data_IF_049589896571
#
_entry.id   IF_049589896571
#
_cell.length_a   1.000
_cell.length_b   1.000
_cell.length_c   1.000
_cell.angle_alpha   90.00
_cell.angle_beta   90.00
_cell.angle_gamma   90.00
#
_symmetry.space_group_name_H-M   'P 1'
#
loop_
_entity.id
_entity.type
_entity.pdbx_description
1 polymer ?
#
# COMPACT_ATOMS: atom_id res chain seq x y z
N UNK A 1 -13.16 3.35 3.73
CA UNK A 1 -12.14 2.35 3.74
C UNK A 1 -12.49 2.82 1.85
N UNK A 2 -10.72 2.70 1.79
CA UNK A 2 -10.47 2.36 -0.08
C UNK A 2 -10.87 1.51 -0.58
N UNK A 3 -11.37 1.83 -1.62
CA UNK A 3 -12.30 0.41 -2.57
C UNK A 3 -11.36 0.07 -4.20
N UNK A 4 -10.06 0.03 -3.90
CA UNK A 4 -8.74 -0.63 -4.84
C UNK A 4 -8.60 -1.75 -4.35
N UNK A 5 -8.16 -2.66 -5.28
CA UNK A 5 -7.79 -3.97 -5.42
C UNK A 5 -6.73 -3.79 -4.29
N UNK A 6 -6.51 -4.58 -2.87
CA UNK A 6 -5.52 -5.17 -2.33
C UNK A 6 -4.40 -6.12 -2.78
N UNK A 7 -3.46 -5.61 -2.19
CA UNK A 7 -2.28 -7.50 -1.89
C UNK A 7 -3.58 -8.62 -1.21
N UNK A 8 -3.20 -9.76 -1.54
CA UNK A 8 -3.47 -10.82 -0.60
C UNK A 8 -2.36 -11.63 0.38
N UNK A 9 -2.86 -12.66 0.80
CA UNK A 9 -1.82 -12.61 1.96
C UNK A 9 -2.18 -12.53 3.61
N UNK A 10 -1.13 -13.05 4.22
CA UNK A 10 -1.55 -12.87 5.92
C UNK A 10 -0.14 -12.26 6.18
N UNK A 11 0.39 -11.41 6.64
CA UNK A 11 1.44 -10.75 7.13
C UNK A 11 1.18 -11.14 8.58
N UNK A 12 2.34 -10.54 9.38
CA UNK A 12 2.69 -10.89 11.04
C UNK A 12 1.64 -9.66 11.29
N UNK A 13 1.59 -8.44 10.58
CA UNK A 13 0.38 -7.31 11.10
C UNK A 13 -0.86 -7.56 10.30
N UNK A 14 -1.23 -8.77 9.77
CA UNK A 14 -2.54 -8.98 9.23
C UNK A 14 -2.70 -9.15 7.72
N UNK A 15 -4.12 -8.78 7.01
CA UNK A 15 -4.00 -8.95 6.06
C UNK A 15 -4.82 -7.40 5.18
N UNK A 16 -4.17 -7.11 3.64
CA UNK A 16 -4.63 -5.77 3.69
C UNK A 16 -6.43 -5.54 3.88
N UNK A 17 -7.13 -6.19 4.85
CA UNK A 17 -8.76 -6.13 4.60
C UNK A 17 -9.08 -4.49 4.58
N UNK A 18 -7.85 -3.86 5.55
CA UNK A 18 -8.60 -2.27 5.94
C UNK A 18 -8.37 -1.43 4.66
N UNK A 19 -8.09 -2.10 3.90
CA UNK A 19 -8.20 -1.03 2.13
C UNK A 19 -6.92 -0.44 1.99
N UNK A 20 -5.83 0.18 2.82
CA UNK A 20 -4.15 0.48 2.79
C UNK A 20 -3.56 0.06 2.22
N UNK A 21 -3.16 -1.21 2.04
CA UNK A 21 -2.26 -1.68 0.99
C UNK A 21 -2.75 -2.24 -0.28
N UNK A 22 -2.91 -1.11 -1.18
CA UNK A 22 -3.46 -0.79 -2.81
C UNK A 22 -2.19 -2.45 -3.41
N UNK A 23 -2.47 -2.97 -4.10
CA UNK A 23 -2.11 -3.60 -5.17
C UNK A 23 -1.96 -2.87 -6.51
N UNK A 24 -3.76 -2.77 -7.13
CA UNK A 24 -3.97 -1.97 -8.16
C UNK A 24 -5.17 -1.08 -8.05
N UNK A 25 -4.62 -0.17 -8.73
CA UNK A 25 -5.62 1.38 -8.48
C UNK A 25 -6.58 1.35 -9.38
N UNK A 26 -6.24 0.28 -10.20
CA UNK A 26 -7.71 0.40 -11.52
C UNK A 26 -8.69 -0.61 -10.99
N UNK A 27 -8.56 -1.47 -10.58
CA UNK A 27 -9.38 -2.75 -10.01
C UNK A 27 -9.97 -2.29 -8.85
N UNK A 28 -11.07 -2.99 -8.83
CA UNK A 28 -11.71 -2.77 -7.20
C UNK A 28 -11.97 -3.83 -6.01
N UNK A 29 -11.50 -4.27 -5.07
CA UNK A 29 -11.27 -5.03 -4.99
C UNK A 29 -12.62 -6.33 -4.45
N UNK A 30 -12.11 -7.45 -4.71
CA UNK A 30 -13.32 -8.17 -5.52
C UNK A 30 -13.88 -8.70 -4.20
N UNK A 31 -13.53 -8.58 -3.16
CA UNK A 31 -14.34 -8.45 -1.42
C UNK A 31 -15.00 -7.43 -1.11
N UNK A 32 -15.17 -6.91 -1.83
CA UNK A 32 -16.30 -5.77 -2.22
C UNK A 32 -17.41 -5.66 -3.27
N UNK A 33 -16.97 -6.34 -4.08
CA UNK A 33 -18.15 -7.11 -5.81
C UNK A 33 -17.63 -6.32 -6.91
N UNK A 34 -18.05 -6.02 -7.01
CA UNK A 34 -17.58 -5.31 -8.91
C UNK A 34 -17.57 -3.98 -8.82
N UNK A 35 -17.42 -3.80 -9.69
CA UNK A 35 -17.37 -2.02 -10.10
C UNK A 35 -18.75 -1.34 -10.46
N UNK A 36 -19.80 -2.61 -10.78
CA UNK A 36 -20.77 -2.31 -10.87
C UNK A 36 -21.91 -1.76 -9.71
N UNK A 37 -21.32 -2.77 -9.17
CA UNK A 37 -22.04 -2.85 -7.43
C UNK A 37 -21.90 -1.43 -6.42
N UNK A 38 -20.37 -0.76 -6.85
CA UNK A 38 -20.03 0.57 -6.22
C UNK A 38 -20.82 2.00 -7.04
N UNK A 39 -21.35 1.78 -8.58
CA UNK A 39 -21.91 2.43 -9.00
C UNK A 39 -23.78 2.53 -8.42
N UNK A 40 -23.48 1.12 -8.31
CA UNK A 40 -25.42 0.92 -8.01
C UNK A 40 -25.43 1.47 -6.05
N UNK A 41 -24.42 1.27 -5.60
CA UNK A 41 -24.47 1.70 -3.99
C UNK A 41 -24.42 3.33 -4.28
N UNK A 42 -23.51 3.94 -4.81
CA UNK A 42 -23.50 5.36 -5.02
C UNK A 42 -24.71 5.84 -5.32
N UNK A 43 -25.59 5.22 -6.58
CA UNK A 43 -27.03 5.78 -7.20
C UNK A 43 -27.80 5.79 -5.68
N UNK A 44 -27.72 4.53 -5.51
CA UNK A 44 -28.76 4.29 -4.53
C UNK A 44 -28.77 5.23 -2.76
N UNK A 45 -27.77 5.70 -2.74
CA UNK A 45 -27.58 6.78 -1.70
C UNK A 45 -28.12 8.41 -2.44
N UNK A 46 -27.84 8.36 -3.43
CA UNK A 46 -27.92 9.89 -4.03
C UNK A 46 -29.68 9.51 -4.09
N UNK A 47 -30.16 9.31 -4.49
CA UNK A 47 -31.56 8.52 -4.90
C UNK A 47 -32.23 8.64 -3.35
N UNK A 48 -31.48 9.07 -2.18
CA UNK A 48 -32.14 9.10 -1.13
C UNK A 48 -31.68 10.19 -0.23
N UNK A 49 -30.70 11.39 -1.26
CA UNK A 49 -30.52 12.63 -0.83
C UNK A 49 -29.39 12.66 0.34
N UNK A 50 -28.55 11.00 0.07
CA UNK A 50 -27.33 11.12 1.20
C UNK A 50 -26.06 10.94 -0.11
N UNK A 51 -24.32 12.11 0.83
CA UNK A 51 -23.59 11.99 0.10
C UNK A 51 -22.88 11.03 0.57
N UNK A 52 -21.91 10.62 -0.59
CA UNK A 52 -20.98 9.61 -0.76
C UNK A 52 -19.60 10.03 -0.39
N UNK A 53 -19.02 9.96 0.10
CA UNK A 53 -17.69 10.14 0.95
C UNK A 53 -16.21 8.80 -0.08
N UNK A 54 -15.75 9.16 -0.32
CA UNK A 54 -14.37 8.00 -1.04
C UNK A 54 -13.45 8.22 -0.40
N UNK A 55 -12.62 7.39 0.54
CA UNK A 55 -11.17 7.38 1.27
C UNK A 55 -10.22 6.96 0.16
N UNK A 56 -8.89 7.36 0.03
CA UNK A 56 -7.86 7.45 -1.19
C UNK A 56 -6.90 7.52 -0.94
N UNK A 57 -5.21 6.56 -0.65
CA UNK A 57 -4.72 6.80 -0.20
C UNK A 57 -3.66 6.82 -1.49
N UNK A 58 -3.19 7.88 -1.89
CA UNK A 58 -1.90 7.77 -2.91
C UNK A 58 -0.53 8.21 -2.20
N UNK A 59 -0.50 7.80 -1.34
CA UNK A 59 1.13 7.95 -0.74
C UNK A 59 1.82 6.56 -0.75
N UNK A 60 0.83 5.60 -1.06
CA UNK A 60 1.75 4.38 -0.67
C UNK A 60 1.20 3.24 -1.17
N UNK A 61 1.74 2.27 -1.70
CA UNK A 61 1.26 1.07 -1.96
C UNK A 61 1.33 0.26 -0.69
N UNK A 62 0.67 -1.37 -1.19
CA UNK A 62 1.14 -2.54 -0.28
C UNK A 62 2.27 -2.73 0.21
N UNK A 63 3.12 -3.42 0.93
CA UNK A 63 3.99 -4.07 1.67
C UNK A 63 5.16 -4.52 0.34
N UNK A 64 6.17 -3.80 0.28
CA UNK A 64 7.09 -4.04 -0.58
C UNK A 64 8.61 -4.18 -0.22
N UNK A 65 9.21 -5.51 -0.52
CA UNK A 65 10.03 -6.37 0.01
C UNK A 65 11.41 -6.38 -0.97
N UNK A 66 10.61 -6.91 -2.36
CA UNK A 66 11.68 -7.06 -3.13
C UNK A 66 11.21 -6.09 -4.41
N UNK A 67 12.33 -6.29 -5.79
CA UNK A 67 11.68 -5.87 -6.86
C UNK A 67 10.86 -6.21 -7.56
N UNK A 68 10.71 -7.82 -7.20
CA UNK A 68 9.88 -8.52 -7.81
C UNK A 68 8.26 -8.35 -7.52
N UNK A 69 8.40 -8.14 -6.00
CA UNK A 69 7.31 -7.29 -5.44
C UNK A 69 6.36 -5.61 -6.41
N UNK A 70 7.52 -5.10 -6.97
CA UNK A 70 7.42 -3.89 -7.24
C UNK A 70 6.75 -4.21 -9.17
N UNK A 71 6.80 -4.97 -9.69
CA UNK A 71 6.58 -5.29 -10.78
C UNK A 71 5.40 -6.06 -10.72
N UNK A 72 4.55 -6.62 -9.61
CA UNK A 72 3.51 -7.05 -9.62
C UNK A 72 2.40 -6.00 -8.91
N UNK A 73 2.56 -4.59 -9.09
CA UNK A 73 1.64 -3.56 -8.55
C UNK A 73 1.17 -2.70 -10.34
N UNK A 74 0.14 -2.22 -10.04
CA UNK A 74 -0.30 -1.28 -11.28
C UNK A 74 -1.21 0.09 -10.71
N UNK A 75 -0.82 1.14 -11.34
CA UNK A 75 -0.22 1.01 -12.45
C UNK A 75 1.69 1.15 -12.08
N UNK A 76 2.08 1.45 -10.93
CA UNK A 76 3.12 1.42 -10.35
C UNK A 76 4.01 0.18 -10.41
N UNK A 77 4.40 0.04 -11.80
CA UNK A 77 4.83 -1.63 -11.81
C UNK A 77 6.64 -1.57 -11.55
N UNK A 78 7.18 -0.02 -11.56
CA UNK A 78 8.88 0.22 -11.66
C UNK A 78 8.92 0.76 -10.29
N UNK A 79 10.20 0.51 -9.87
CA UNK A 79 10.93 1.35 -8.50
C UNK A 79 11.34 2.49 -8.74
N UNK A 80 11.05 3.12 -9.75
CA UNK A 80 11.14 4.50 -10.88
C UNK A 80 10.24 5.21 -10.10
N UNK A 81 9.14 4.83 -9.81
CA UNK A 81 8.13 5.28 -9.07
C UNK A 81 7.70 5.69 -7.30
N UNK A 82 8.77 5.08 -6.80
CA UNK A 82 8.48 4.58 -5.45
C UNK A 82 10.28 5.29 -4.81
N UNK A 83 9.94 6.13 -4.31
CA UNK A 83 11.23 7.05 -2.89
C UNK A 83 12.21 5.69 -2.96
N UNK A 84 13.55 5.89 -2.97
CA UNK A 84 14.36 4.66 -2.44
C UNK A 84 14.05 4.86 -0.30
N UNK A 85 13.51 4.21 0.28
CA UNK A 85 13.15 4.76 1.91
C UNK A 85 14.79 3.88 2.55
N UNK A 86 15.53 5.25 2.55
CA UNK A 86 16.89 5.30 3.47
C UNK A 86 15.99 6.16 4.93
N UNK A 87 15.56 5.40 5.62
CA UNK A 87 15.14 5.43 6.42
C UNK A 87 15.72 4.48 7.81
N UNK A 88 17.01 5.50 7.94
CA UNK A 88 17.67 4.35 9.35
C UNK A 88 17.51 4.92 10.86
N UNK A 89 17.72 5.10 11.72
CA UNK A 89 17.28 4.58 12.57
C UNK A 89 17.36 6.15 13.37
N UNK A 90 15.63 6.71 13.49
CA UNK A 90 15.34 7.97 13.62
C UNK A 90 14.62 7.75 14.88
N UNK A 91 14.63 8.41 16.04
CA UNK A 91 14.22 8.97 17.75
C UNK A 91 13.17 9.80 17.19
N UNK A 92 12.51 10.46 18.44
CA UNK A 92 11.55 11.48 18.20
C UNK A 92 11.81 12.62 17.89
N UNK A 93 13.06 12.74 18.63
CA UNK A 93 14.37 14.28 17.71
C UNK A 93 14.75 14.06 16.93
N UNK A 94 14.81 12.95 16.14
CA UNK A 94 15.81 12.84 14.44
C UNK A 94 14.50 12.97 13.84
N UNK A 95 13.11 12.26 13.86
CA UNK A 95 11.90 13.22 13.32
C UNK A 95 11.39 14.33 13.04
N UNK A 96 12.03 14.96 14.38
CA UNK A 96 11.69 16.33 14.35
C UNK A 96 12.57 17.55 14.33
N UNK A 97 14.02 16.46 13.72
CA UNK A 97 15.00 17.79 13.69
C UNK A 97 15.33 18.57 12.42
N UNK A 98 15.77 19.10 12.23
CA UNK A 98 16.15 20.09 10.91
C UNK A 98 16.97 18.98 9.46
N UNK A 99 16.39 18.47 8.63
CA UNK A 99 16.95 18.03 7.77
C UNK A 99 18.31 17.73 7.24
N UNK A 100 19.30 18.53 7.75
CA UNK A 100 20.46 18.36 7.42
C UNK A 100 21.22 17.42 8.13
N UNK A 101 21.00 16.55 8.96
CA UNK A 101 21.64 15.85 9.43
C UNK A 101 21.51 13.75 9.41
N UNK A 102 20.40 13.48 8.50
CA UNK A 102 19.81 12.20 8.64
C UNK A 102 20.43 11.21 7.57
N UNK A 103 20.79 11.79 6.43
CA UNK A 103 21.31 11.43 5.27
C UNK A 103 22.77 10.80 5.06
N UNK A 104 23.60 11.31 6.35
CA UNK A 104 25.05 10.91 6.21
C UNK A 104 25.30 9.06 6.69
N UNK A 105 24.43 8.74 7.78
CA UNK A 105 25.02 7.71 8.26
C UNK A 105 24.53 5.76 7.50
N UNK A 106 23.88 5.76 6.47
CA UNK A 106 22.68 5.24 5.79
C UNK A 106 22.54 4.34 4.61
N UNK A 107 23.93 4.32 4.30
CA UNK A 107 24.61 3.83 2.80
C UNK A 107 24.50 2.24 2.32
N UNK A 108 23.04 1.44 3.16
CA UNK A 108 23.84 -0.39 2.69
C UNK A 108 22.23 -1.14 3.00
N UNK A 109 20.76 -0.59 3.27
CA UNK A 109 19.61 -1.07 3.49
C UNK A 109 18.61 -1.43 2.36
N UNK A 110 17.99 -2.09 2.39
CA UNK A 110 16.72 -2.38 0.44
C UNK A 110 15.54 -1.52 0.87
N UNK A 111 15.37 -0.67 -0.10
CA UNK A 111 14.12 0.56 0.02
C UNK A 111 12.84 -0.15 0.08
N UNK A 112 12.18 0.34 1.57
CA UNK A 112 11.22 0.46 1.61
C UNK A 112 10.24 1.12 0.66
N UNK A 113 8.86 0.98 0.90
CA UNK A 113 7.83 2.50 0.48
C UNK A 113 7.24 2.68 1.57
N UNK A 114 6.26 3.60 2.15
CA UNK A 114 6.27 4.19 3.33
C UNK A 114 5.14 3.88 4.16
N UNK A 115 4.85 2.69 4.52
CA UNK A 115 3.91 2.24 6.09
C UNK A 115 4.47 1.05 6.63
N UNK A 116 5.04 0.87 8.33
CA UNK A 116 5.84 0.47 8.89
C UNK A 116 4.92 -0.86 9.20
N UNK A 117 3.74 -1.32 8.96
CA UNK A 117 3.23 -2.17 9.40
C UNK A 117 2.78 -3.84 8.82
N UNK A 118 3.69 -3.96 7.94
CA UNK A 118 3.75 -5.08 6.81
C UNK A 118 5.10 -5.67 6.72
N UNK A 119 6.10 -5.58 7.69
CA UNK A 119 7.55 -5.98 7.56
C UNK A 119 7.35 -7.96 7.50
N UNK A 120 7.39 -8.20 6.19
CA UNK A 120 7.76 -9.83 6.57
C UNK A 120 8.51 -10.74 6.87
N UNK A 121 8.58 -11.62 7.77
CA UNK A 121 9.58 -12.78 7.93
C UNK A 121 10.11 -13.45 6.65
N UNK A 122 11.81 -13.44 7.53
CA UNK A 122 12.41 -14.56 6.53
C UNK A 122 12.01 -15.64 6.49
N UNK A 123 11.24 -15.97 5.48
CA UNK A 123 10.47 -17.79 5.12
C UNK A 123 9.28 -17.94 4.91
N UNK A 124 8.38 -16.16 4.93
CA UNK A 124 6.90 -16.55 4.74
C UNK A 124 6.45 -16.04 3.61
N UNK A 125 5.20 -16.12 3.15
CA UNK A 125 5.09 -16.29 1.37
C UNK A 125 4.53 -14.68 1.69
N UNK A 126 4.98 -13.84 1.97
CA UNK A 126 4.55 -12.38 2.02
C UNK A 126 4.29 -11.58 0.50
N UNK A 127 4.32 -12.71 -0.13
CA UNK A 127 4.55 -11.85 -1.88
C UNK A 127 2.75 -10.85 -2.33
N UNK A 128 3.17 -9.58 -2.43
CA UNK A 128 2.26 -8.99 -2.74
C UNK A 128 2.13 -9.88 -4.77
N UNK A 129 3.14 -10.58 -4.98
CA UNK A 129 3.07 -11.33 -6.47
C UNK A 129 2.34 -12.45 -6.41
N UNK A 130 0.74 -12.08 -7.33
CA UNK A 130 0.15 -13.17 -7.90
C UNK A 130 -0.44 -14.13 -6.99
N UNK A 131 -2.03 -14.28 -6.59
CA UNK A 131 -2.55 -15.06 -6.28
C UNK A 131 -2.97 -16.03 -7.68
N UNK A 132 -2.54 -17.16 -7.22
CA UNK A 132 -2.45 -18.16 -8.88
C UNK A 132 -3.69 -17.83 -9.13
N UNK A 133 -3.75 -17.92 -10.41
CA UNK A 133 -5.18 -18.29 -11.44
C UNK A 133 -5.94 -19.65 -11.32
#
# INVERSE_FOLDING_TARGET
TPVVKQCEGETKDGTGFMGYWAKDHYQIDPHYGTAQDLKDLVKGLHDRNMTFMLDIVVNHVGPVHSVDDVVGLSPFNRTEYFHTLDIGEMSFSEYAAPAGKLMAERANRPLQAMWSGGQCRPGENCNCSLAHS
#
